data_IF_339798026255
#
_entry.id   IF_339798026255
#
_cell.length_a   1.000
_cell.length_b   1.000
_cell.length_c   1.000
_cell.angle_alpha   90.00
_cell.angle_beta   90.00
_cell.angle_gamma   90.00
#
_symmetry.space_group_name_H-M   'P 1'
#
loop_
_entity.id
_entity.type
_entity.pdbx_description
1 polymer ?
#
# COMPACT_ATOMS: atom_id res chain seq x y z
N UNK A 1 -17.88 2.41 2.26
CA UNK A 1 -17.17 1.05 1.50
C UNK A 1 -16.27 0.92 0.81
N UNK A 2 -16.28 0.31 0.41
CA UNK A 2 -15.09 0.13 -1.20
C UNK A 2 -15.92 1.16 -2.28
N UNK A 3 -14.42 1.87 -2.83
CA UNK A 3 -15.14 2.98 -4.13
C UNK A 3 -14.22 2.85 -5.51
N UNK A 4 -14.66 2.73 -6.33
CA UNK A 4 -14.10 2.06 -7.40
C UNK A 4 -12.96 3.26 -8.05
N UNK A 5 -11.55 2.59 -8.40
CA UNK A 5 -10.94 3.71 -8.98
C UNK A 5 -10.18 4.91 -8.13
N UNK A 6 -9.79 5.59 -8.49
CA UNK A 6 -9.49 7.53 -8.76
C UNK A 6 -8.31 7.88 -9.70
N UNK A 7 -7.79 8.98 -9.79
CA UNK A 7 -6.73 9.54 -10.44
C UNK A 7 -5.61 8.85 -10.25
N UNK A 8 -5.13 7.98 -9.21
CA UNK A 8 -3.66 7.29 -9.24
C UNK A 8 -4.39 5.38 -9.48
N UNK A 9 -5.33 4.77 -9.08
CA UNK A 9 -5.67 3.82 -9.40
C UNK A 9 -5.89 3.23 -10.56
N UNK A 10 -6.62 4.46 -11.66
CA UNK A 10 -7.51 4.32 -12.66
C UNK A 10 -8.91 4.06 -12.84
N UNK A 11 -9.40 3.23 -13.70
CA UNK A 11 -10.61 2.81 -13.95
C UNK A 11 -11.07 2.22 -12.65
N UNK A 12 -11.99 1.32 -13.31
CA UNK A 12 -12.89 0.61 -12.17
C UNK A 12 -12.05 -0.87 -11.74
N UNK A 13 -10.84 -1.40 -12.36
CA UNK A 13 -10.72 -2.85 -11.96
C UNK A 13 -10.27 -2.57 -10.38
N UNK A 14 -9.40 -1.36 -9.69
CA UNK A 14 -9.11 -1.53 -8.34
C UNK A 14 -10.27 -0.68 -7.97
N UNK A 15 -10.25 -1.46 -6.45
CA UNK A 15 -11.57 -0.58 -5.22
C UNK A 15 -10.40 -0.57 -3.98
N UNK A 16 -10.84 0.83 -3.69
CA UNK A 16 -10.14 1.20 -2.30
C UNK A 16 -10.72 1.32 -1.47
N UNK A 17 -9.99 0.81 -0.40
CA UNK A 17 -10.59 1.12 1.06
C UNK A 17 -10.20 2.04 2.05
N UNK A 18 -10.55 3.20 2.41
CA UNK A 18 -9.93 4.09 3.23
C UNK A 18 -10.31 4.29 4.37
N UNK A 19 -9.63 5.00 5.49
CA UNK A 19 -9.91 4.65 6.76
C UNK A 19 -9.12 7.03 7.12
N UNK A 20 -9.83 7.59 7.93
CA UNK A 20 -8.65 8.58 8.32
C UNK A 20 -7.86 8.39 8.21
N UNK A 21 -6.78 9.28 8.26
CA UNK A 21 -5.43 9.07 8.32
C UNK A 21 -4.76 10.72 9.52
N UNK A 22 -3.69 10.39 9.57
CA UNK A 22 -2.79 10.94 10.70
C UNK A 22 -3.10 10.79 12.02
N UNK A 23 -3.43 10.40 12.28
CA UNK A 23 -4.07 10.12 14.34
C UNK A 23 -3.14 8.79 14.34
N UNK A 24 -2.76 8.70 15.39
CA UNK A 24 -2.02 7.12 16.46
C UNK A 24 -2.87 6.15 16.39
N UNK A 25 -4.60 6.40 16.90
CA UNK A 25 -5.65 5.44 16.48
C UNK A 25 -5.55 4.84 15.88
N UNK A 26 -5.41 5.31 14.42
CA UNK A 26 -5.80 4.67 13.12
C UNK A 26 -4.49 4.33 12.35
N UNK A 27 -3.18 5.13 12.69
CA UNK A 27 -2.09 4.92 12.01
C UNK A 27 -1.16 4.89 12.86
N UNK A 28 -1.11 3.53 13.74
CA UNK A 28 0.15 3.49 15.34
C UNK A 28 1.24 3.17 14.94
N UNK A 29 1.60 2.95 13.27
CA UNK A 29 3.07 2.92 12.73
C UNK A 29 3.63 4.05 12.07
N UNK A 30 2.87 5.32 12.29
CA UNK A 30 3.23 6.26 11.49
C UNK A 30 4.78 6.95 12.28
N UNK A 31 5.46 7.43 11.30
CA UNK A 31 6.55 7.87 11.46
C UNK A 31 6.57 9.68 11.54
N UNK A 32 7.51 10.36 11.61
CA UNK A 32 7.31 12.24 11.69
C UNK A 32 7.26 12.09 10.08
N UNK A 33 7.96 11.83 9.18
CA UNK A 33 8.03 11.87 7.84
C UNK A 33 6.38 11.53 6.92
N UNK A 34 5.89 10.68 7.82
CA UNK A 34 4.56 10.37 7.96
C UNK A 34 3.79 11.31 8.03
N UNK A 35 3.72 11.53 9.26
CA UNK A 35 2.61 13.04 9.53
C UNK A 35 2.73 14.21 8.98
N UNK A 36 3.91 14.54 8.71
CA UNK A 36 4.35 15.71 7.83
C UNK A 36 3.75 15.73 6.14
N UNK A 37 3.97 14.36 5.29
CA UNK A 37 3.80 14.59 4.12
C UNK A 37 2.92 13.17 3.78
N UNK A 38 1.94 13.36 4.98
CA UNK A 38 0.93 12.84 4.40
C UNK A 38 -0.25 12.80 3.43
N UNK A 39 -0.58 12.15 2.28
CA UNK A 39 -0.94 12.65 1.30
C UNK A 39 -2.62 12.51 1.18
N UNK A 40 -2.77 11.26 2.25
CA UNK A 40 -4.40 11.16 2.56
C UNK A 40 -4.90 12.35 3.52
N UNK A 41 -4.18 12.63 4.60
CA UNK A 41 -4.76 13.83 5.29
C UNK A 41 -4.77 15.21 4.13
N UNK A 42 -3.77 15.33 3.26
CA UNK A 42 -4.01 16.74 2.90
C UNK A 42 -5.43 16.65 1.47
N UNK A 43 -5.75 15.15 1.24
CA UNK A 43 -6.65 14.64 0.65
C UNK A 43 -8.05 14.74 0.92
N UNK A 44 -8.55 14.20 2.61
CA UNK A 44 -9.40 14.75 3.20
C UNK A 44 -9.49 16.37 3.39
N UNK A 45 -8.87 16.94 3.38
CA UNK A 45 -8.41 18.03 4.20
C UNK A 45 -9.52 19.29 3.05
N UNK A 46 -9.11 18.70 2.04
CA UNK A 46 -10.27 19.47 0.59
C UNK A 46 -10.96 18.61 -0.38
N UNK A 47 -11.44 17.30 0.44
CA UNK A 47 -12.53 16.43 -0.34
C UNK A 47 -13.39 16.24 1.26
N UNK A 48 -14.48 17.28 1.44
CA UNK A 48 -14.86 16.56 2.65
C UNK A 48 -15.87 15.54 2.62
N UNK A 49 -16.18 15.61 1.32
CA UNK A 49 -17.36 13.94 1.27
C UNK A 49 -16.13 12.51 1.09
N UNK A 50 -14.95 13.27 0.79
CA UNK A 50 -13.89 11.60 1.09
C UNK A 50 -13.80 11.58 2.83
N UNK A 51 -13.01 12.49 3.07
CA UNK A 51 -13.22 12.39 5.17
C UNK A 51 -14.23 11.61 5.34
N UNK A 52 -15.40 12.38 5.04
CA UNK A 52 -16.78 11.50 5.71
C UNK A 52 -17.11 10.63 5.58
N UNK A 53 -16.35 9.88 3.78
CA UNK A 53 -16.41 8.36 3.74
C UNK A 53 -15.66 7.76 4.56
N UNK A 54 -14.64 7.96 4.82
CA UNK A 54 -13.64 7.25 5.37
C UNK A 54 -13.93 6.99 6.94
N UNK A 55 -14.72 8.39 7.55
CA UNK A 55 -14.96 8.16 9.07
C UNK A 55 -16.44 7.09 9.10
N UNK A 56 -17.19 7.23 8.19
CA UNK A 56 -18.19 6.03 8.34
C UNK A 56 -17.44 4.63 7.90
N UNK A 57 -16.11 4.84 7.15
CA UNK A 57 -15.70 3.05 6.98
C UNK A 57 -14.87 2.73 8.32
N UNK A 58 -14.49 3.99 8.95
CA UNK A 58 -13.91 3.76 10.86
C UNK A 58 -14.80 2.96 11.38
N UNK A 59 -16.35 3.59 11.77
CA UNK A 59 -17.41 3.03 12.25
C UNK A 59 -17.49 2.02 11.46
N UNK A 60 -17.28 1.47 10.79
CA UNK A 60 -17.79 0.00 9.74
C UNK A 60 -17.02 -1.01 10.20
N UNK A 61 -15.81 -0.54 10.19
CA UNK A 61 -14.42 -1.63 10.76
C UNK A 61 -14.89 -2.38 11.80
N UNK A 62 -15.49 -1.44 13.03
CA UNK A 62 -15.69 -1.97 14.50
C UNK A 62 -16.83 -2.62 14.68
N UNK A 63 -18.20 -2.91 13.52
CA UNK A 63 -19.34 -3.51 13.98
C UNK A 63 -18.82 -5.37 13.14
N UNK A 64 -19.77 -6.04 14.34
CA UNK A 64 -19.69 -7.64 14.19
C UNK A 64 -19.60 -8.28 12.96
N UNK A 65 -20.34 -7.43 12.39
CA UNK A 65 -20.26 -8.44 10.59
C UNK A 65 -19.69 -7.43 9.71
N UNK A 66 -19.00 -6.78 9.96
CA UNK A 66 -17.47 -6.28 8.85
C UNK A 66 -17.15 -6.90 8.04
N UNK A 67 -16.75 -8.45 8.54
CA UNK A 67 -16.32 -9.55 7.22
C UNK A 67 -17.77 -10.08 6.67
N UNK A 68 -18.39 -9.81 6.78
CA UNK A 68 -19.47 -10.91 6.47
C UNK A 68 -19.81 -9.33 4.91
N UNK A 69 -20.12 -8.27 5.28
CA UNK A 69 -20.77 -6.74 4.58
C UNK A 69 -19.44 -6.78 3.37
N UNK A 70 -18.29 -7.04 3.70
CA UNK A 70 -17.04 -6.37 2.96
C UNK A 70 -17.45 -7.94 1.89
N UNK A 71 -17.00 -9.02 2.48
CA UNK A 71 -17.50 -10.24 1.56
C UNK A 71 -18.96 -10.53 0.36
N UNK A 72 -20.00 -9.83 0.96
CA UNK A 72 -21.06 -9.62 0.23
C UNK A 72 -21.06 -8.26 -0.99
N UNK A 73 -20.35 -7.39 -0.69
CA UNK A 73 -20.19 -6.26 -1.30
C UNK A 73 -18.66 -7.05 -2.34
N UNK A 74 -17.86 -7.61 -2.19
CA UNK A 74 -17.15 -8.05 -3.57
C UNK A 74 -18.12 -9.00 -4.39
N UNK A 75 -18.74 -9.45 -3.75
CA UNK A 75 -19.38 -10.35 -4.48
C UNK A 75 -20.52 -9.30 -5.68
N UNK A 76 -21.27 -8.80 -4.98
CA UNK A 76 -22.65 -7.98 -5.49
C UNK A 76 -21.98 -6.95 -6.43
N UNK A 77 -20.81 -6.67 -6.31
CA UNK A 77 -20.07 -5.61 -7.05
C UNK A 77 -19.16 -6.45 -8.03
N UNK A 78 -18.78 -7.85 -8.72
CA UNK A 78 -17.48 -8.42 -8.79
C UNK A 78 -16.60 -8.31 -8.91
N UNK A 79 -15.88 -7.44 -7.60
CA UNK A 79 -14.71 -6.94 -7.32
C UNK A 79 -13.52 -7.74 -7.89
N UNK A 80 -12.62 -7.28 -8.32
CA UNK A 80 -11.67 -8.12 -8.92
C UNK A 80 -10.18 -7.54 -8.33
N UNK A 81 -9.81 -6.39 -8.03
CA UNK A 81 -8.51 -6.27 -7.27
C UNK A 81 -9.04 -5.33 -6.13
N UNK A 82 -8.53 -5.45 -4.51
CA UNK A 82 -8.59 -4.23 -3.51
C UNK A 82 -7.58 -3.79 -3.35
N UNK A 83 -7.63 -2.72 -3.12
CA UNK A 83 -6.48 -1.91 -2.43
C UNK A 83 -6.70 -1.71 -0.78
N UNK A 84 -6.47 -2.30 0.28
CA UNK A 84 -6.78 -2.11 1.54
C UNK A 84 -6.31 -0.97 2.06
N UNK A 85 -6.65 0.10 2.10
CA UNK A 85 -5.83 1.67 2.55
C UNK A 85 -5.58 2.18 1.39
N UNK A 86 -6.33 3.27 0.88
CA UNK A 86 -6.16 4.29 0.31
C UNK A 86 -5.87 5.97 1.24
N UNK A 87 -5.91 5.21 2.80
CA UNK A 87 -5.52 6.51 3.69
C UNK A 87 -6.08 5.37 5.14
N UNK A 88 -5.48 6.22 6.03
CA UNK A 88 -5.36 5.76 7.62
C UNK A 88 -4.57 3.98 6.90
N UNK A 89 -4.71 3.04 8.50
CA UNK A 89 -3.76 1.91 8.32
C UNK A 89 -4.11 0.64 9.06
N UNK A 90 -3.84 -0.30 9.77
CA UNK A 90 -4.16 -1.40 10.52
C UNK A 90 -4.17 -0.93 12.03
N UNK A 91 -5.08 -0.08 11.89
CA UNK A 91 -4.95 0.32 13.55
C UNK A 91 -5.10 -0.32 14.91
N UNK A 92 -5.22 -1.93 14.88
CA UNK A 92 -5.14 -2.67 15.88
C UNK A 92 -5.09 -4.21 14.89
N UNK A 93 -4.44 -5.05 16.17
CA UNK A 93 -4.71 -6.81 15.64
C UNK A 93 -5.80 -7.21 15.71
N UNK A 94 -7.42 -6.73 15.99
CA UNK A 94 -8.40 -7.15 15.69
C UNK A 94 -8.93 -6.67 14.41
N UNK A 95 -8.41 -5.36 14.19
CA UNK A 95 -9.02 -4.83 12.51
C UNK A 95 -8.31 -5.85 11.26
N UNK A 96 -6.92 -6.15 12.20
CA UNK A 96 -6.25 -6.85 10.81
C UNK A 96 -6.53 -8.06 10.72
N UNK A 97 -7.28 -8.45 11.77
CA UNK A 97 -7.36 -10.14 11.57
C UNK A 97 -9.02 -10.45 10.92
N UNK A 98 -9.82 -9.09 11.06
CA UNK A 98 -11.08 -9.22 9.98
C UNK A 98 -10.47 -9.02 8.60
N UNK A 99 -9.81 -7.88 8.19
CA UNK A 99 -9.22 -8.10 6.64
C UNK A 99 -8.61 -9.72 6.29
N UNK A 100 -7.66 -10.52 7.05
CA UNK A 100 -7.36 -11.73 6.76
C UNK A 100 -8.42 -12.76 6.39
N UNK A 101 -9.27 -12.29 7.76
CA UNK A 101 -10.78 -13.66 7.33
C UNK A 101 -11.32 -12.75 6.04
N UNK A 102 -11.35 -12.04 5.32
CA UNK A 102 -12.06 -11.50 4.45
C UNK A 102 -10.73 -11.93 3.31
N UNK A 103 -9.87 -11.93 3.42
CA UNK A 103 -8.49 -12.54 2.50
C UNK A 103 -9.09 -14.06 2.18
N UNK A 104 -8.72 -14.74 3.03
CA UNK A 104 -9.05 -16.00 3.00
C UNK A 104 -9.97 -16.24 2.59
N UNK A 105 -11.60 -16.12 2.80
CA UNK A 105 -12.26 -16.21 2.01
C UNK A 105 -13.23 -15.62 1.19
N UNK A 106 -12.52 -15.10 0.18
CA UNK A 106 -12.13 -14.15 -1.10
C UNK A 106 -11.12 -14.42 -1.90
N UNK A 107 -10.55 -16.11 -2.32
CA UNK A 107 -9.66 -16.35 -3.03
C UNK A 107 -9.40 -15.71 -4.12
N UNK A 108 -10.66 -15.39 -5.07
CA UNK A 108 -10.81 -14.80 -6.56
C UNK A 108 -10.34 -13.41 -6.50
N UNK A 109 -10.47 -12.86 -4.88
CA UNK A 109 -9.98 -11.34 -5.40
C UNK A 109 -8.45 -10.92 -4.55
N UNK A 110 -8.04 -10.61 -5.67
CA UNK A 110 -6.44 -9.81 -5.16
C UNK A 110 -6.52 -8.90 -4.10
N UNK A 111 -5.51 -8.66 -2.96
CA UNK A 111 -5.81 -7.87 -2.33
C UNK A 111 -4.03 -7.05 -2.38
N UNK A 112 -3.94 -6.38 -1.95
CA UNK A 112 -2.89 -5.81 -1.68
C UNK A 112 -2.93 -4.43 -0.81
N UNK A 113 -1.72 -3.69 0.25
CA UNK A 113 -1.60 -2.90 0.86
C UNK A 113 -0.42 -2.29 1.29
N UNK A 114 -0.06 -1.33 1.59
CA UNK A 114 1.08 -0.31 1.96
C UNK A 114 0.59 -0.65 3.78
N UNK A 115 1.43 -0.58 4.43
CA UNK A 115 1.00 -0.37 5.67
C UNK A 115 2.71 -0.03 6.52
N UNK A 116 2.69 0.70 7.35
CA UNK A 116 3.82 0.94 8.96
C UNK A 116 3.07 0.15 9.90
N UNK A 117 1.86 0.00 9.58
CA UNK A 117 1.82 -0.92 11.08
C UNK A 117 2.66 -2.32 11.41
N UNK A 118 3.57 -2.60 10.11
CA UNK A 118 4.52 -3.44 10.54
C UNK A 118 5.31 -2.94 11.76
N UNK A 119 5.27 -2.13 12.14
CA UNK A 119 6.18 -1.44 13.37
C UNK A 119 5.51 -2.08 14.89
N UNK A 120 4.49 -2.15 14.41
CA UNK A 120 3.28 -2.53 15.80
C UNK A 120 3.27 -4.03 15.75
N UNK A 121 3.98 -4.84 16.95
CA UNK A 121 3.97 -5.78 17.00
C UNK A 121 3.06 -6.80 16.77
N UNK A 122 1.77 -6.33 17.69
CA UNK A 122 0.65 -7.53 17.68
C UNK A 122 0.01 -7.17 16.23
N UNK A 123 0.15 -6.51 15.26
CA UNK A 123 -0.70 -5.90 14.23
C UNK A 123 0.43 -6.53 12.91
N UNK A 124 1.80 -6.68 12.69
CA UNK A 124 2.87 -7.28 12.31
C UNK A 124 2.72 -8.67 12.33
N UNK A 125 2.79 -9.56 13.15
CA UNK A 125 2.43 -10.85 13.16
C UNK A 125 0.96 -11.26 12.44
N UNK A 126 -0.38 -10.45 12.23
CA UNK A 126 -1.10 -10.88 11.35
C UNK A 126 -0.68 -10.45 9.87
N UNK A 127 0.26 -9.46 9.48
CA UNK A 127 -0.12 -8.82 8.26
C UNK A 127 0.51 -10.09 7.36
N UNK A 128 2.20 -10.63 8.43
CA UNK A 128 2.50 -11.75 8.04
C UNK A 128 2.19 -12.77 7.70
N UNK A 129 1.45 -13.25 8.46
CA UNK A 129 -0.10 -14.21 7.65
C UNK A 129 -0.60 -14.05 6.46
N UNK A 130 -1.12 -12.77 6.09
CA UNK A 130 -1.85 -11.71 4.94
C UNK A 130 -0.75 -12.58 4.40
N UNK A 131 0.51 -12.01 4.00
CA UNK A 131 1.61 -12.27 3.26
C UNK A 131 1.95 -13.51 2.61
N UNK A 132 1.63 -14.98 3.33
CA UNK A 132 1.60 -16.31 2.86
C UNK A 132 0.20 -16.10 1.91
N UNK A 133 -0.75 -15.74 2.13
CA UNK A 133 -1.72 -15.79 0.92
C UNK A 133 -1.60 -15.70 -0.35
N UNK A 134 -1.97 -16.51 -1.46
CA UNK A 134 -1.79 -16.14 -2.94
C UNK A 134 -1.93 -14.98 -3.08
N UNK A 135 -3.79 -14.76 -2.83
CA UNK A 135 -4.28 -13.75 -3.41
C UNK A 135 -4.64 -12.45 -2.47
N UNK A 136 -2.49 -12.44 -1.86
CA UNK A 136 -2.45 -10.64 -1.07
C UNK A 136 -1.22 -10.40 -1.51
N UNK A 137 -0.76 -9.48 -1.62
CA UNK A 137 0.54 -8.69 -2.28
C UNK A 137 0.78 -7.72 -0.72
N UNK A 138 1.61 -7.96 0.03
CA UNK A 138 2.39 -6.98 1.03
C UNK A 138 2.93 -6.33 0.94
N UNK A 139 3.26 -4.92 1.50
CA UNK A 139 3.92 -3.87 1.02
C UNK A 139 4.30 -3.21 2.33
N UNK A 140 5.31 -3.38 3.21
CA UNK A 140 6.37 -2.81 4.14
C UNK A 140 6.70 -1.27 3.65
N UNK A 141 5.73 -0.33 4.11
CA UNK A 141 6.02 1.46 3.72
C UNK A 141 7.09 1.80 4.52
N UNK A 142 8.03 2.05 4.52
CA UNK A 142 9.37 2.45 5.20
C UNK A 142 9.56 4.54 4.27
N UNK A 143 10.36 4.80 5.09
CA UNK A 143 10.99 6.14 4.87
C UNK A 143 11.97 6.36 5.56
N UNK A 144 13.08 7.45 5.76
CA UNK A 144 13.78 8.09 6.34
C UNK A 144 13.82 7.23 7.86
N UNK A 145 12.87 8.08 8.52
CA UNK A 145 12.39 7.77 10.06
C UNK A 145 12.39 6.49 10.55
N UNK A 146 11.51 5.21 9.72
CA UNK A 146 11.04 4.26 10.02
C UNK A 146 12.44 3.24 9.56
N UNK A 147 13.28 3.48 8.97
CA UNK A 147 14.29 2.77 8.23
C UNK A 147 13.29 1.49 7.19
N UNK A 148 14.59 0.32 7.82
CA UNK A 148 13.78 -0.86 6.75
C UNK A 148 13.91 -2.00 7.96
N UNK A 149 12.61 -2.42 7.90
CA UNK A 149 13.28 -3.85 8.83
C UNK A 149 14.25 -4.61 9.06
N UNK A 150 14.55 -5.35 9.84
CA UNK A 150 15.90 -6.31 10.17
C UNK A 150 15.92 -7.34 9.64
N UNK A 151 14.37 -7.76 9.54
CA UNK A 151 14.07 -8.95 8.64
C UNK A 151 12.89 -8.62 7.57
N UNK A 152 13.20 -9.11 6.57
CA UNK A 152 12.08 -8.94 5.57
C UNK A 152 11.75 -10.42 5.13
N UNK A 153 10.47 -10.25 5.68
CA UNK A 153 9.79 -11.85 5.37
C UNK A 153 9.65 -12.19 3.77
N UNK A 154 9.75 -13.52 4.02
CA UNK A 154 9.96 -13.74 1.91
C UNK A 154 9.09 -13.26 0.99
N UNK A 155 7.44 -13.14 1.37
CA UNK A 155 6.88 -12.68 0.74
C UNK A 155 6.05 -11.60 0.47
N UNK A 156 7.01 -10.08 1.66
CA UNK A 156 6.62 -8.92 1.98
C UNK A 156 7.63 -8.08 1.19
N UNK A 157 7.49 -7.23 0.77
CA UNK A 157 7.34 -6.54 -0.70
C UNK A 157 7.93 -4.69 0.37
N UNK A 158 9.22 -4.26 -0.12
CA UNK A 158 9.37 -2.87 0.30
C UNK A 158 9.14 -1.89 -0.14
N UNK A 159 8.26 -0.93 0.25
CA UNK A 159 8.20 0.24 -0.42
C UNK A 159 8.63 1.47 0.04
N UNK A 160 9.67 2.64 -0.24
CA UNK A 160 9.99 3.64 0.18
C UNK A 160 9.48 4.58 -0.20
N UNK A 161 9.23 5.80 0.90
CA UNK A 161 8.79 7.23 0.28
C UNK A 161 9.83 8.17 0.79
N UNK A 162 10.68 8.19 -0.57
CA UNK A 162 11.61 9.63 -0.57
C UNK A 162 10.68 11.01 -0.37
N UNK A 163 11.16 11.77 0.51
CA UNK A 163 10.56 13.25 1.12
C UNK A 163 11.61 14.28 0.61
N UNK A 164 12.89 14.34 0.25
CA UNK A 164 13.71 14.87 0.39
C UNK A 164 14.54 14.53 -1.29
N UNK A 165 15.29 15.60 -1.92
CA UNK A 165 15.99 15.50 -3.03
C UNK A 165 17.25 14.41 -2.55
N UNK A 166 18.20 14.49 -1.62
CA UNK A 166 19.15 14.17 -1.23
C UNK A 166 18.90 12.34 -0.41
N UNK A 167 17.67 12.48 -0.11
CA UNK A 167 16.87 11.00 0.28
C UNK A 167 17.07 9.80 -0.16
N UNK A 168 18.40 8.96 -0.72
CA UNK A 168 19.06 8.39 -0.61
C UNK A 168 18.69 6.72 0.07
N UNK A 169 17.73 6.10 -0.97
CA UNK A 169 17.00 4.79 -0.13
C UNK A 169 18.12 3.61 -0.47
N UNK A 170 17.80 3.38 0.74
CA UNK A 170 18.69 1.80 1.28
C UNK A 170 18.37 1.00 0.13
N UNK A 171 19.54 0.03 -0.09
CA UNK A 171 19.60 -1.13 -0.97
C UNK A 171 18.82 -2.32 -0.84
N UNK A 172 18.16 -3.09 -1.75
CA UNK A 172 16.87 -3.97 -1.61
C UNK A 172 15.77 -3.99 -1.67
N UNK A 173 15.25 -2.50 -1.83
CA UNK A 173 13.93 -2.25 -2.08
C UNK A 173 13.35 -2.54 -3.58
N UNK A 174 12.14 -2.85 -3.61
CA UNK A 174 10.96 -3.18 -4.44
C UNK A 174 10.37 -2.10 -5.25
N UNK A 175 10.45 -0.88 -4.06
CA UNK A 175 9.65 0.55 -5.32
C UNK A 175 9.63 1.35 -3.87
N UNK A 176 10.21 2.72 -4.95
CA UNK A 176 10.04 3.75 -4.08
C UNK A 176 8.89 4.84 -4.88
N UNK A 177 8.19 5.41 -3.71
CA UNK A 177 6.94 6.51 -3.75
C UNK A 177 8.16 7.82 -3.29
N UNK A 178 7.33 9.02 -3.98
CA UNK A 178 7.87 10.29 -4.15
C UNK A 178 7.02 11.33 -3.45
N UNK A 179 7.27 12.41 -2.69
CA UNK A 179 6.39 13.20 -2.49
C UNK A 179 5.88 14.17 -3.59
N UNK A 180 4.68 14.78 -3.44
CA UNK A 180 4.35 15.03 -4.60
C UNK A 180 5.67 16.28 -5.44
N UNK A 181 6.36 16.79 -4.68
CA UNK A 181 7.04 17.75 -5.37
C UNK A 181 8.49 17.20 -5.90
N UNK A 182 8.74 15.97 -5.52
CA UNK A 182 9.46 15.20 -6.73
C UNK A 182 9.06 14.53 -7.64
N UNK A 183 8.23 14.41 -7.86
CA UNK A 183 7.20 13.29 -9.10
C UNK A 183 7.34 13.64 -9.84
N UNK A 184 8.01 14.86 -10.14
CA UNK A 184 8.19 15.65 -11.99
C UNK A 184 9.35 15.09 -12.20
N UNK A 185 10.64 14.93 -11.23
CA UNK A 185 11.99 14.73 -11.59
C UNK A 185 12.43 13.00 -12.41
N UNK A 186 12.68 13.19 -13.36
CA UNK A 186 12.90 12.18 -13.95
C UNK A 186 14.12 11.01 -13.42
N UNK A 187 13.82 9.69 -13.01
CA UNK A 187 14.72 8.77 -12.82
C UNK A 187 15.84 8.60 -13.41
N UNK A 188 16.83 9.04 -13.06
CA UNK A 188 18.44 8.55 -13.80
C UNK A 188 18.24 7.37 -14.20
N UNK A 189 18.99 6.78 -15.40
CA UNK A 189 19.52 5.07 -15.71
C UNK A 189 20.35 4.42 -14.29
N UNK A 190 20.08 3.22 -13.89
CA UNK A 190 20.57 2.79 -13.04
C UNK A 190 19.58 3.05 -11.75
N UNK A 191 18.66 4.18 -11.66
CA UNK A 191 18.09 4.75 -10.29
C UNK A 191 17.10 3.57 -9.46
N UNK A 192 16.75 3.91 -8.24
CA UNK A 192 16.17 3.12 -7.36
C UNK A 192 14.27 2.85 -8.61
N UNK A 193 14.14 1.81 -8.38
CA UNK A 193 12.75 1.49 -8.66
C UNK A 193 11.14 2.97 -8.32
N UNK A 194 11.26 3.60 -8.97
CA UNK A 194 10.54 4.61 -8.42
C UNK A 194 9.17 4.00 -9.08
N UNK A 195 7.95 4.43 -8.69
CA UNK A 195 6.84 4.23 -8.93
C UNK A 195 6.34 4.63 -10.22
N UNK A 196 5.83 3.71 -11.52
CA UNK A 196 5.72 5.04 -12.87
C UNK A 196 4.75 5.85 -12.77
N UNK A 197 3.97 6.18 -11.95
CA UNK A 197 3.22 7.42 -11.86
C UNK A 197 4.15 8.68 -10.73
N UNK A 198 5.23 8.16 -10.81
CA UNK A 198 5.91 9.46 -9.91
C UNK A 198 7.15 9.09 -10.36
N UNK A 199 7.93 9.12 -11.48
CA UNK A 199 8.97 8.44 -11.84
C UNK A 199 9.49 9.68 -12.88
N UNK A 200 8.70 10.70 -12.81
CA UNK A 200 9.23 12.10 -14.33
C UNK A 200 9.01 11.98 -15.33
N UNK A 201 9.06 10.61 -15.93
CA UNK A 201 9.15 10.16 -17.13
C UNK A 201 8.05 10.72 -18.14
N UNK A 202 7.99 11.57 -18.84
CA UNK A 202 7.03 12.41 -19.68
C UNK A 202 6.63 10.76 -20.75
N UNK A 203 5.15 10.20 -20.64
CA UNK A 203 4.41 9.52 -21.33
C UNK A 203 3.27 9.75 -22.00
N UNK A 204 2.65 10.07 -23.17
CA UNK A 204 1.51 10.27 -24.15
C UNK A 204 0.25 9.58 -23.34
N UNK A 205 0.16 9.17 -21.98
CA UNK A 205 -0.74 8.80 -21.28
C UNK A 205 0.16 8.32 -20.05
N UNK A 206 -1.43 9.15 -19.05
CA UNK A 206 -0.95 8.72 -18.06
C UNK A 206 -0.82 7.32 -17.16
N UNK A 207 0.01 7.13 -16.36
CA UNK A 207 0.20 5.58 -15.52
C UNK A 207 -0.53 5.49 -14.55
N UNK A 208 -1.77 4.29 -14.75
CA UNK A 208 -2.37 4.33 -13.02
C UNK A 208 -1.96 3.07 -12.73
N UNK A 209 -2.42 2.91 -11.38
CA UNK A 209 -2.31 1.18 -10.89
C UNK A 209 -2.84 0.27 -11.68
N UNK A 210 -3.86 0.21 -12.16
CA UNK A 210 -4.78 -0.64 -13.15
C UNK A 210 -4.07 -0.78 -14.45
N UNK A 211 -3.11 -0.11 -14.87
CA UNK A 211 -2.18 -0.60 -16.26
C UNK A 211 -1.09 -0.49 -15.99
N UNK A 212 -0.34 -0.58 -15.05
CA UNK A 212 1.15 -0.61 -14.91
C UNK A 212 1.26 -2.20 -13.94
N UNK A 213 0.34 -2.66 -13.38
CA UNK A 213 0.00 -3.68 -12.23
C UNK A 213 1.05 -4.22 -11.02
N UNK A 214 2.37 -3.11 -11.21
CA UNK A 214 3.07 -3.04 -10.26
C UNK A 214 2.93 -3.77 -9.05
N UNK A 215 1.93 -2.99 -7.94
CA UNK A 215 1.72 -2.96 -6.85
C UNK A 215 0.69 -4.21 -6.25
N UNK A 216 0.31 -4.70 -7.19
CA UNK A 216 -1.10 -5.97 -7.20
C UNK A 216 -0.90 -7.05 -7.70
N UNK A 217 0.15 -7.24 -8.77
CA UNK A 217 -0.03 -8.55 -10.09
C UNK A 217 1.48 -9.53 -9.28
N UNK A 218 1.09 -10.58 -8.62
CA UNK A 218 1.91 -11.55 -7.88
C UNK A 218 2.92 -11.86 -8.54
N UNK A 219 2.59 -12.32 -10.04
CA UNK A 219 4.03 -12.83 -10.58
C UNK A 219 5.02 -11.34 -11.18
N UNK A 220 4.81 -10.41 -11.31
CA UNK A 220 5.60 -9.57 -11.68
C UNK A 220 6.50 -9.00 -10.69
N UNK A 221 6.33 -9.39 -8.99
CA UNK A 221 6.91 -9.04 -8.26
C UNK A 221 8.11 -10.17 -7.63
N UNK A 222 8.56 -11.10 -8.34
CA UNK A 222 9.56 -12.01 -8.16
C UNK A 222 10.75 -11.44 -8.03
N UNK A 223 11.19 -11.31 -6.81
CA UNK A 223 12.82 -10.97 -6.63
C UNK A 223 13.37 -12.11 -6.95
N UNK A 224 13.64 -12.14 -8.59
CA UNK A 224 14.84 -13.25 -8.82
C UNK A 224 16.29 -12.64 -8.52
N UNK A 225 16.84 -13.09 -7.27
CA UNK A 225 18.32 -13.09 -7.04
C UNK A 225 19.07 -13.00 -8.57
N UNK A 226 19.48 -11.88 -8.52
CA UNK A 226 20.54 -11.80 -9.98
C UNK A 226 21.64 -13.17 -9.66
N UNK A 227 22.02 -14.24 -10.59
CA UNK A 227 22.93 -14.87 -10.16
C UNK A 227 24.44 -14.38 -9.88
N UNK A 228 24.86 -14.24 -8.93
CA UNK A 228 26.21 -13.51 -8.46
C UNK A 228 27.40 -14.20 -9.32
N UNK A 229 27.57 -13.17 -10.14
CA UNK A 229 28.61 -13.56 -11.10
C UNK A 229 29.95 -13.46 -10.00
N UNK A 230 30.39 -14.77 -10.08
CA UNK A 230 31.48 -14.92 -9.55
C UNK A 230 32.84 -13.85 -10.41
N UNK A 231 33.66 -13.54 -9.86
CA UNK A 231 35.00 -12.68 -10.99
C UNK A 231 35.47 -14.05 -11.42
N UNK A 232 35.95 -13.91 -12.76
CA UNK A 232 36.58 -14.84 -13.01
C UNK A 232 38.02 -14.67 -12.52
N UNK A 233 38.49 -15.97 -12.77
CA UNK A 233 39.71 -15.99 -11.77
C UNK A 233 41.04 -15.36 -12.86
#
# INVERSE_FOLDING_TARGET
>A
MLTPGNRKLGGRLIWGFGLPSGTADVCPGMSAACQTHCYAVAVERYRPATAAAYQRNLARTRRRDFVRRVRAFLVAHAVAVVRVHTGGDFYSRGYARRWFRVMQRSPRVTFYFYTRSWRVAAVRAVIEQMAVLPNCVVWYSCDRDTGVPVVVPARVRLAWLATADDDVPPAGLDLVFRIRRLRHRPVAPGGPPVCPSEDGVARPRRVTCDRCGVCWHPARAGRFPLPVIEPAP
#
